data_IF_871096135496
#
_entry.id   IF_871096135496
#
_cell.length_a   1.000
_cell.length_b   1.000
_cell.length_c   1.000
_cell.angle_alpha   90.00
_cell.angle_beta   90.00
_cell.angle_gamma   90.00
#
_symmetry.space_group_name_H-M   'P 1'
#
loop_
_entity.id
_entity.type
_entity.pdbx_description
1 polymer ?
#
# COMPACT_ATOMS: atom_id res chain seq x y z
N UNK A 1 -21.05 12.60 7.44
CA UNK A 1 -19.76 12.46 8.59
C UNK A 1 -19.23 13.08 8.96
N UNK A 2 -18.78 13.37 10.38
CA UNK A 2 -18.24 13.55 11.09
C UNK A 2 -17.19 12.89 12.12
N UNK A 3 -16.15 13.67 11.56
CA UNK A 3 -14.59 13.62 12.11
C UNK A 3 -14.26 13.53 13.42
N UNK A 4 -13.68 12.64 14.39
CA UNK A 4 -13.08 12.99 15.35
C UNK A 4 -11.79 12.32 15.90
N UNK A 5 -11.08 12.91 16.54
CA UNK A 5 -9.87 12.56 17.06
C UNK A 5 -10.17 11.98 18.49
N UNK A 6 -9.35 11.19 19.02
CA UNK A 6 -9.51 10.65 20.29
C UNK A 6 -8.53 10.59 21.50
N UNK A 7 -8.17 11.62 22.38
CA UNK A 7 -7.13 11.59 23.04
C UNK A 7 -6.88 10.48 23.81
N UNK A 8 -6.08 9.51 23.35
CA UNK A 8 -5.85 8.45 24.28
C UNK A 8 -4.96 6.69 23.42
N UNK A 9 -5.10 5.73 23.97
CA UNK A 9 -4.60 4.60 23.29
C UNK A 9 -5.42 4.52 22.26
N UNK A 10 -5.12 2.85 21.80
CA UNK A 10 -5.86 2.13 20.57
C UNK A 10 -7.43 1.79 21.34
N UNK A 11 -7.36 1.12 22.84
CA UNK A 11 -8.53 0.47 23.41
C UNK A 11 -9.48 2.00 23.69
N UNK A 12 -9.45 3.02 24.26
CA UNK A 12 -9.79 4.59 23.91
C UNK A 12 -10.44 4.65 23.29
N UNK A 13 -9.59 4.57 21.78
CA UNK A 13 -9.87 4.77 20.45
C UNK A 13 -11.42 4.13 20.30
N UNK A 14 -11.18 2.21 20.58
CA UNK A 14 -12.36 1.95 20.30
C UNK A 14 -13.56 1.49 21.11
N UNK A 15 -13.22 2.61 22.34
CA UNK A 15 -14.43 2.18 23.28
C UNK A 15 -15.37 3.51 22.52
N UNK A 16 -14.52 4.51 22.77
CA UNK A 16 -14.72 5.62 21.87
C UNK A 16 -15.86 5.53 20.42
N UNK A 17 -15.26 4.71 19.84
CA UNK A 17 -15.98 4.48 18.40
C UNK A 17 -17.32 3.85 18.58
N UNK A 18 -17.32 2.73 20.06
CA UNK A 18 -19.07 2.13 20.54
C UNK A 18 -19.45 2.96 21.16
N UNK A 19 -18.72 4.25 21.84
CA UNK A 19 -19.79 5.07 22.42
C UNK A 19 -20.41 5.99 21.63
N UNK A 20 -19.79 6.66 20.45
CA UNK A 20 -20.40 7.34 19.01
C UNK A 20 -21.54 6.42 18.38
N UNK A 21 -20.99 5.63 17.97
CA UNK A 21 -21.97 4.80 17.35
C UNK A 21 -23.46 4.32 17.96
N UNK A 22 -23.26 3.81 19.29
CA UNK A 22 -24.81 3.83 20.48
C UNK A 22 -25.16 4.89 20.39
N UNK A 23 -24.53 5.82 20.77
CA UNK A 23 -24.88 7.33 20.55
C UNK A 23 -25.84 8.14 19.46
N UNK A 24 -25.56 7.45 18.33
CA UNK A 24 -25.48 8.17 17.00
C UNK A 24 -27.62 8.80 16.95
N UNK A 25 -27.87 7.85 17.16
CA UNK A 25 -29.16 8.29 17.14
C UNK A 25 -29.54 9.80 18.00
N UNK A 26 -29.30 9.75 19.37
CA UNK A 26 -29.42 10.89 20.27
C UNK A 26 -28.73 12.17 19.96
N UNK A 27 -27.41 12.02 19.43
CA UNK A 27 -26.78 12.61 18.67
C UNK A 27 -27.15 13.80 17.81
N UNK A 28 -27.89 12.62 16.67
CA UNK A 28 -28.83 12.92 15.43
C UNK A 28 -29.91 14.13 16.16
N UNK A 29 -30.82 13.44 16.98
CA UNK A 29 -31.53 14.35 17.24
C UNK A 29 -31.61 15.45 18.34
N UNK A 30 -30.40 15.72 18.87
CA UNK A 30 -30.01 17.12 19.21
C UNK A 30 -29.41 17.81 18.21
N UNK A 31 -28.48 17.41 17.23
CA UNK A 31 -28.63 18.24 15.95
C UNK A 31 -29.39 19.00 15.38
N UNK A 32 -30.76 17.96 15.39
CA UNK A 32 -31.55 18.61 14.62
C UNK A 32 -32.22 19.67 15.22
N UNK A 33 -33.01 19.25 16.62
CA UNK A 33 -33.22 20.33 17.33
C UNK A 33 -32.48 21.50 17.24
N UNK A 34 -31.10 21.69 17.62
CA UNK A 34 -30.14 22.37 17.95
C UNK A 34 -30.47 23.42 16.60
N UNK A 35 -30.58 22.92 15.14
CA UNK A 35 -29.79 23.54 14.14
C UNK A 35 -31.51 23.99 13.19
N UNK A 36 -32.85 23.51 14.52
CA UNK A 36 -34.18 23.78 13.53
C UNK A 36 -34.63 22.59 12.41
N UNK A 37 -33.33 21.75 12.13
CA UNK A 37 -33.73 20.98 10.64
C UNK A 37 -34.34 19.87 10.77
N UNK A 38 -35.80 20.16 9.53
CA UNK A 38 -36.27 19.65 9.25
C UNK A 38 -36.14 17.92 8.64
N UNK A 39 -34.88 17.85 8.72
CA UNK A 39 -34.81 16.74 7.77
C UNK A 39 -33.11 16.56 8.25
N UNK A 40 -33.14 15.39 9.30
CA UNK A 40 -31.45 15.46 10.27
C UNK A 40 -30.87 14.48 9.11
N UNK A 41 -29.52 14.61 8.28
CA UNK A 41 -29.09 13.12 7.78
C UNK A 41 -28.43 12.24 8.85
N UNK A 42 -28.37 11.15 8.92
CA UNK A 42 -27.55 10.00 9.91
C UNK A 42 -26.20 11.01 9.34
N UNK A 43 -26.13 10.65 10.87
CA UNK A 43 -24.39 11.00 11.49
C UNK A 43 -23.59 9.54 11.45
N UNK A 44 -22.62 9.63 10.93
CA UNK A 44 -21.69 8.69 10.31
C UNK A 44 -20.33 9.29 10.84
N UNK A 45 -19.62 8.18 11.89
CA UNK A 45 -18.30 8.66 12.67
C UNK A 45 -16.96 8.05 11.86
N UNK A 46 -16.03 8.88 12.15
CA UNK A 46 -14.96 8.44 11.04
C UNK A 46 -13.61 8.90 11.99
N UNK A 47 -12.60 7.87 12.29
CA UNK A 47 -11.50 8.42 13.16
C UNK A 47 -10.42 9.46 12.41
N UNK A 48 -10.18 10.08 12.52
CA UNK A 48 -9.30 11.19 12.76
C UNK A 48 -7.88 10.48 12.58
N UNK A 49 -7.25 9.42 11.49
CA UNK A 49 -6.24 8.38 11.44
C UNK A 49 -4.91 8.96 11.11
N UNK A 50 -4.42 10.24 10.93
CA UNK A 50 -3.73 11.36 10.61
C UNK A 50 -2.33 10.94 10.89
N UNK A 51 -2.00 10.75 12.16
CA UNK A 51 -1.52 10.02 13.12
C UNK A 51 -0.12 8.73 12.62
N UNK A 52 -1.28 7.59 13.00
CA UNK A 52 -1.59 6.23 13.01
C UNK A 52 -1.03 5.95 11.46
N UNK A 53 -1.45 6.60 10.30
CA UNK A 53 -0.91 5.97 9.11
C UNK A 53 0.73 6.45 8.82
N UNK A 54 0.86 7.31 9.40
CA UNK A 54 2.82 7.82 9.40
C UNK A 54 3.81 7.07 9.97
N UNK A 55 2.91 6.58 11.11
CA UNK A 55 4.04 5.12 11.46
C UNK A 55 3.95 3.71 11.00
N UNK A 56 2.79 3.16 10.52
CA UNK A 56 2.40 2.50 9.30
C UNK A 56 3.65 2.34 7.86
N UNK A 57 3.30 3.71 7.57
CA UNK A 57 4.17 4.52 6.17
C UNK A 57 5.72 4.09 6.86
N UNK A 58 5.67 4.16 7.84
CA UNK A 58 7.28 4.61 8.28
C UNK A 58 7.85 3.02 8.10
N UNK A 59 7.21 2.16 9.13
CA UNK A 59 7.18 0.46 8.84
C UNK A 59 7.44 -0.40 7.51
N UNK A 60 6.33 0.30 6.50
CA UNK A 60 6.24 -0.13 5.02
C UNK A 60 7.81 0.13 4.14
N UNK A 61 8.57 1.61 4.48
CA UNK A 61 9.15 2.31 4.03
C UNK A 61 10.45 1.54 4.73
N UNK A 62 10.57 1.09 5.79
CA UNK A 62 11.79 0.59 6.23
C UNK A 62 11.79 -0.66 5.83
N UNK A 63 10.89 -1.62 5.85
CA UNK A 63 10.59 -2.69 5.22
C UNK A 63 11.50 -2.58 3.94
N UNK A 64 11.20 -1.89 3.23
CA UNK A 64 11.03 -2.05 1.90
C UNK A 64 13.15 -1.41 1.50
N UNK A 65 13.52 -0.72 2.31
CA UNK A 65 14.90 -0.45 2.06
C UNK A 65 15.57 -1.70 2.81
N UNK A 66 15.23 -2.68 3.97
CA UNK A 66 15.72 -3.39 3.86
C UNK A 66 15.74 -4.75 2.81
N UNK A 67 14.44 -5.36 2.37
CA UNK A 67 14.47 -5.94 0.97
C UNK A 67 15.50 -5.12 0.09
N UNK A 68 16.02 -3.63 -0.61
CA UNK A 68 16.40 -3.41 -1.73
C UNK A 68 18.05 -3.48 -1.37
N UNK A 69 18.42 -3.69 0.14
CA UNK A 69 19.46 -3.65 0.82
C UNK A 69 20.24 -5.52 0.78
N UNK A 70 19.21 -5.93 0.80
CA UNK A 70 18.97 -7.86 0.64
C UNK A 70 19.28 -8.08 -0.16
N UNK A 71 18.76 -7.33 -1.57
CA UNK A 71 18.71 -7.61 -3.28
C UNK A 71 19.99 -7.01 -3.67
N UNK A 72 20.50 -5.79 -3.32
CA UNK A 72 21.70 -5.49 -3.30
C UNK A 72 23.10 -5.97 -3.18
N UNK A 73 23.16 -6.58 -1.96
CA UNK A 73 24.16 -7.31 -1.17
C UNK A 73 24.25 -8.89 -2.01
N UNK A 74 22.81 -9.67 -2.38
CA UNK A 74 22.81 -10.94 -3.32
C UNK A 74 23.30 -10.55 -4.33
N UNK A 75 23.24 -9.26 -5.01
CA UNK A 75 23.53 -9.06 -6.17
C UNK A 75 25.18 -8.53 -6.71
N UNK A 76 25.36 -8.35 -5.47
CA UNK A 76 27.03 -8.39 -5.12
C UNK A 76 27.55 -9.38 -5.47
N UNK A 77 27.37 -10.26 -5.22
CA UNK A 77 27.81 -11.86 -5.65
C UNK A 77 27.08 -12.43 -6.85
N UNK A 78 26.22 -12.41 -7.06
CA UNK A 78 25.38 -13.00 -7.86
C UNK A 78 26.10 -13.04 -9.53
N UNK A 79 26.53 -14.42 -10.30
CA UNK A 79 27.73 -14.53 -11.27
C UNK A 79 25.88 -14.64 -12.08
N UNK A 80 25.94 -13.71 -13.46
CA UNK A 80 25.56 -13.81 -14.46
C UNK A 80 24.85 -15.02 -14.89
N UNK A 81 23.67 -15.28 -15.28
CA UNK A 81 23.44 -16.99 -15.58
C UNK A 81 22.76 -16.91 -17.21
N UNK A 82 23.95 -15.94 -17.63
CA UNK A 82 23.42 -15.80 -19.55
C UNK A 82 24.89 -16.31 -19.79
N UNK A 83 24.87 -17.25 -20.89
CA UNK A 83 25.93 -17.88 -21.76
C UNK A 83 26.99 -16.36 -22.12
N UNK A 84 27.92 -16.50 -22.41
CA UNK A 84 28.65 -15.26 -22.98
C UNK A 84 28.59 -15.41 -24.59
N UNK A 85 27.32 -15.99 -25.53
CA UNK A 85 27.49 -15.70 -26.82
C UNK A 85 26.36 -16.41 -27.14
N UNK A 86 24.95 -15.67 -27.12
CA UNK A 86 23.56 -16.07 -27.55
C UNK A 86 23.42 -16.11 -28.56
N UNK A 87 24.39 -15.95 -29.95
CA UNK A 87 23.77 -16.24 -31.07
C UNK A 87 24.59 -17.07 -32.04
N UNK A 88 23.53 -18.24 -32.36
CA UNK A 88 24.04 -19.02 -33.02
C UNK A 88 24.60 -18.41 -34.85
N UNK A 89 25.87 -18.66 -34.58
CA UNK A 89 26.49 -18.69 -36.17
C UNK A 89 25.97 -19.52 -37.24
N UNK A 90 25.78 -18.79 -38.80
CA UNK A 90 25.16 -19.61 -39.63
C UNK A 90 26.00 -20.25 -40.09
N UNK A 91 25.96 -21.75 -40.79
CA UNK A 91 26.06 -22.45 -40.56
C UNK A 91 26.96 -22.12 -42.15
N UNK A 92 28.29 -22.82 -41.89
CA UNK A 92 29.11 -22.46 -43.47
C UNK A 92 28.79 -24.01 -43.72
N UNK A 93 28.11 -24.51 -44.59
CA UNK A 93 27.73 -25.37 -45.61
C UNK A 93 29.11 -24.96 -46.22
N UNK A 94 30.04 -25.92 -46.33
CA UNK A 94 30.93 -26.69 -47.65
C UNK A 94 29.54 -27.75 -48.38
N UNK A 95 30.17 -27.80 -49.45
CA UNK A 95 29.57 -28.16 -50.68
C UNK A 95 28.96 -27.22 -51.40
N UNK A 96 29.03 -26.92 -52.98
CA UNK A 96 29.30 -27.69 -53.79
C UNK A 96 29.96 -27.13 -55.28
N UNK A 97 30.86 -27.53 -55.96
CA UNK A 97 30.94 -27.03 -57.33
C UNK A 97 30.95 -26.48 -57.93
N UNK A 98 31.30 -26.31 -59.49
CA UNK A 98 31.65 -27.36 -60.43
C UNK A 98 32.85 -26.45 -61.67
N UNK A 99 34.16 -27.21 -61.85
CA UNK A 99 34.44 -27.54 -63.10
C UNK A 99 34.97 -26.44 -63.76
N UNK A 100 35.92 -25.76 -64.84
CA UNK A 100 36.00 -25.44 -65.95
C UNK A 100 37.47 -25.21 -66.90
N UNK A 101 38.13 -26.51 -67.11
CA UNK A 101 39.38 -26.56 -67.98
C UNK A 101 40.06 -26.00 -68.35
#
# INVERSE_FOLDING_TARGET
TVFYTVLGDADARDETARALTSASGLLRSTVGKKLGLKFTPTLAFVLDAVEEDAAHLEDVIARAKQQDAAVAAQAEGAVFAGDADPYRKPHTDDDEDEDLG
#
